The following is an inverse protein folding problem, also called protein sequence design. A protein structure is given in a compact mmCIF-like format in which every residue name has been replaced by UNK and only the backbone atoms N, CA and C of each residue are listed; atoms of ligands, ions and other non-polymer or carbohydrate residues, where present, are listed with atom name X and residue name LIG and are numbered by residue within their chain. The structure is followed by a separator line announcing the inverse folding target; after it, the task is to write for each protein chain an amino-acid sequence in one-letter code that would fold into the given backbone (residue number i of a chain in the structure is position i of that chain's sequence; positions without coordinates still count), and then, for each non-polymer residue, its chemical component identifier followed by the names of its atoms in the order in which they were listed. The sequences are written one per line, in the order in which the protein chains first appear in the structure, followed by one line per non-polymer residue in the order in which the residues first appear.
data_IF_764205528419
#
_entry.id   IF_764205528419
#
_cell.length_a   1.000
_cell.length_b   1.000
_cell.length_c   1.000
_cell.angle_alpha   90.00
_cell.angle_beta   90.00
_cell.angle_gamma   90.00
#
_symmetry.space_group_name_H-M   'P 1'
#
loop_
_entity.id
_entity.type
_entity.pdbx_description
1 polymer ?
#
# COMPACT_ATOMS: atom_id res chain seq x y z
N UNK A 1 -0.43 9.62 -3.73
CA UNK A 1 0.85 8.53 -3.68
C UNK A 1 1.21 8.48 -4.94
N UNK A 2 0.51 8.54 -6.34
CA UNK A 2 0.80 8.82 -7.81
C UNK A 2 1.73 9.07 -8.27
N UNK A 3 1.67 10.41 -8.03
CA UNK A 3 2.09 12.18 -8.13
C UNK A 3 4.10 11.61 -7.15
N UNK A 4 4.10 10.92 -6.10
CA UNK A 4 5.05 11.14 -5.26
C UNK A 4 6.07 9.98 -6.13
N UNK A 5 5.37 8.53 -6.55
CA UNK A 5 5.70 7.33 -7.04
C UNK A 5 6.51 7.76 -8.65
N UNK A 6 5.83 8.81 -9.57
CA UNK A 6 6.38 9.23 -10.44
C UNK A 6 7.40 10.30 -10.51
N UNK A 7 7.81 10.64 -9.21
CA UNK A 7 8.66 11.88 -8.90
C UNK A 7 9.81 11.19 -8.37
N UNK A 8 9.51 10.41 -8.10
CA UNK A 8 10.50 9.15 -7.65
C UNK A 8 11.52 8.41 -8.83
N UNK A 9 10.44 8.42 -9.69
CA UNK A 9 10.88 7.28 -10.96
C UNK A 9 11.96 8.35 -11.91
N UNK A 10 11.84 9.94 -11.69
CA UNK A 10 12.39 10.43 -12.90
C UNK A 10 13.70 10.85 -12.24
N UNK A 11 15.22 10.32 -13.65
CA UNK A 11 16.41 10.85 -13.08
C UNK A 11 16.77 12.51 -12.98
N UNK A 12 17.01 12.16 -11.41
CA UNK A 12 17.46 13.65 -10.96
C UNK A 12 19.05 13.86 -11.10
N UNK A 13 19.72 15.04 -11.89
CA UNK A 13 20.58 15.46 -12.37
C UNK A 13 21.83 16.02 -11.04
N UNK A 14 21.21 15.78 -9.90
CA UNK A 14 21.91 16.19 -8.87
C UNK A 14 22.15 14.61 -7.81
N UNK A 15 21.85 13.87 -8.59
CA UNK A 15 22.34 11.81 -8.39
C UNK A 15 23.39 11.61 -8.96
N UNK A 16 23.72 11.98 -10.13
CA UNK A 16 24.67 11.75 -11.00
C UNK A 16 26.04 12.59 -10.57
N UNK A 17 25.59 14.12 -10.10
CA UNK A 17 26.87 14.97 -9.98
C UNK A 17 26.40 15.65 -8.56
N UNK A 18 27.47 15.18 -8.00
CA UNK A 18 27.07 15.40 -5.92
C UNK A 18 27.38 17.26 -5.72
N UNK A 19 28.20 17.77 -6.72
CA UNK A 19 27.80 19.33 -6.77
C UNK A 19 26.70 20.06 -6.77
N UNK A 20 25.66 19.47 -7.60
CA UNK A 20 24.53 20.28 -8.15
C UNK A 20 23.53 20.20 -6.70
N UNK A 21 23.66 19.23 -5.64
CA UNK A 21 23.05 18.17 -4.67
C UNK A 21 22.57 19.81 -3.82
N UNK A 22 23.16 21.19 -3.55
CA UNK A 22 22.78 22.05 -3.17
C UNK A 22 21.44 23.29 -3.87
N UNK A 23 22.03 23.13 -5.21
CA UNK A 23 21.05 23.71 -5.68
C UNK A 23 19.28 23.30 -6.45
N UNK A 24 19.10 22.05 -6.06
CA UNK A 24 18.08 22.04 -6.72
C UNK A 24 17.85 21.93 -8.23
N UNK A 25 18.43 21.72 -8.87
CA UNK A 25 18.16 22.81 -10.25
C UNK A 25 16.86 22.32 -10.95
N UNK A 26 16.18 20.88 -10.51
CA UNK A 26 15.20 20.85 -11.54
C UNK A 26 13.83 21.13 -10.25
N UNK A 27 14.21 21.50 -9.13
CA UNK A 27 13.18 21.71 -8.03
C UNK A 27 13.05 20.06 -7.07
N UNK A 28 12.85 19.26 -7.27
CA UNK A 28 12.68 17.89 -7.33
C UNK A 28 12.64 17.58 -5.90
N UNK A 29 13.64 17.88 -5.50
CA UNK A 29 13.92 17.54 -3.65
C UNK A 29 12.71 18.31 -2.98
N UNK A 30 12.20 19.76 -3.60
CA UNK A 30 11.39 20.10 -2.85
C UNK A 30 9.99 19.71 -3.23
N UNK A 31 9.75 19.16 -4.52
CA UNK A 31 8.18 18.99 -4.49
C UNK A 31 8.54 17.50 -3.79
N UNK A 32 9.28 16.56 -3.88
CA UNK A 32 9.48 15.14 -3.00
C UNK A 32 8.97 15.29 -1.98
N UNK A 33 9.62 16.51 -1.43
CA UNK A 33 9.48 16.79 -0.15
C UNK A 33 7.98 17.08 0.65
N UNK A 34 7.29 18.08 -0.26
CA UNK A 34 5.95 17.85 -0.45
C UNK A 34 4.87 16.99 -0.30
N UNK A 35 5.33 15.87 -0.88
CA UNK A 35 4.35 15.16 -1.13
C UNK A 35 4.76 13.86 -0.16
N UNK A 36 6.11 13.99 0.33
CA UNK A 36 6.36 12.77 1.07
C UNK A 36 5.87 13.62 2.82
N UNK A 37 6.22 15.05 2.97
CA UNK A 37 5.56 15.05 3.87
C UNK A 37 3.98 15.17 4.14
N UNK A 38 2.96 16.03 3.45
CA UNK A 38 1.72 14.88 3.22
C UNK A 38 1.12 13.45 3.71
N UNK A 39 2.16 12.59 3.14
CA UNK A 39 1.96 11.17 3.25
C UNK A 39 2.28 10.53 4.65
N UNK A 40 3.22 11.55 5.26
CA UNK A 40 3.86 11.03 6.80
C UNK A 40 2.79 11.46 8.14
N UNK A 41 2.17 12.94 7.13
CA UNK A 41 0.48 13.37 8.27
C UNK A 41 -0.69 12.40 7.89
N UNK A 42 -0.83 11.03 7.13
CA UNK A 42 -1.57 10.64 7.00
C UNK A 42 -1.01 8.93 7.61
N UNK A 43 -0.26 8.57 7.60
CA UNK A 43 0.77 7.72 8.07
C UNK A 43 0.34 7.80 9.93
N UNK A 44 1.02 9.33 10.15
CA UNK A 44 0.46 9.55 11.39
C UNK A 44 -0.62 9.64 12.06
N UNK A 45 -1.47 10.03 11.49
CA UNK A 45 -3.43 9.97 11.44
C UNK A 45 -3.44 8.48 11.95
N UNK A 46 -3.15 7.44 10.88
CA UNK A 46 -3.62 6.35 11.15
C UNK A 46 -2.69 5.70 12.03
N UNK A 47 -1.87 5.73 12.28
CA UNK A 47 -1.03 4.63 13.62
C UNK A 47 -1.26 5.36 15.04
N UNK A 48 -1.67 7.16 15.13
CA UNK A 48 -2.19 7.90 15.93
C UNK A 48 -4.04 7.37 16.38
N UNK A 49 -4.67 7.12 15.30
CA UNK A 49 -6.28 6.56 15.48
C UNK A 49 -6.60 5.19 16.11
N UNK A 50 -5.00 4.14 15.34
CA UNK A 50 -5.17 2.54 16.21
C UNK A 50 -4.83 2.47 17.38
N UNK A 51 -3.66 3.77 18.22
CA UNK A 51 -3.37 3.43 19.09
C UNK A 51 -4.51 4.01 19.88
N UNK A 52 -5.19 5.04 20.25
CA UNK A 52 -6.54 5.37 20.75
C UNK A 52 -7.06 4.40 20.36
N UNK A 53 -7.66 3.59 19.94
CA UNK A 53 -8.80 2.12 20.09
C UNK A 53 -8.45 1.18 20.64
N UNK A 54 -6.91 1.31 20.95
CA UNK A 54 -6.06 0.13 21.68
C UNK A 54 -6.25 0.23 22.83
N UNK A 55 -6.00 1.90 23.68
CA UNK A 55 -6.09 2.53 24.75
C UNK A 55 -7.88 1.97 25.44
N UNK A 56 -8.70 2.05 24.67
CA UNK A 56 -9.96 1.58 25.32
C UNK A 56 -10.13 0.48 25.89
N UNK A 57 -11.02 0.11 26.98
CA UNK A 57 -10.92 -0.79 27.97
C UNK A 57 -11.47 -1.34 27.26
N UNK A 58 -11.14 -3.28 27.41
CA UNK A 58 -11.27 -4.27 26.71
C UNK A 58 -13.04 -4.65 26.39
N UNK A 59 -13.55 -4.18 27.27
CA UNK A 59 -15.78 -4.98 27.41
C UNK A 59 -16.46 -4.01 26.18
N UNK A 60 -15.58 -3.39 25.64
CA UNK A 60 -15.92 -2.80 23.91
C UNK A 60 -15.37 -2.77 22.28
N UNK A 61 -14.37 -4.27 22.57
CA UNK A 61 -13.70 -4.43 21.45
C UNK A 61 -14.72 -5.32 20.59
N UNK A 62 -15.18 -5.13 19.63
CA UNK A 62 -15.02 -5.19 17.91
C UNK A 62 -13.76 -6.08 18.34
N UNK A 63 -13.78 -7.63 17.74
CA UNK A 63 -12.69 -8.47 17.62
C UNK A 63 -11.77 -7.20 17.45
N UNK A 64 -10.60 -7.51 17.62
CA UNK A 64 -9.43 -6.66 17.00
C UNK A 64 -9.13 -7.28 16.01
N UNK A 65 -9.38 -6.49 14.80
CA UNK A 65 -8.87 -6.76 13.58
C UNK A 65 -7.32 -6.64 13.33
N UNK A 66 -7.22 -7.99 13.47
CA UNK A 66 -5.48 -8.14 13.31
C UNK A 66 -4.91 -7.97 11.83
N UNK A 67 -4.77 -6.89 11.62
CA UNK A 67 -3.72 -6.34 10.91
C UNK A 67 -2.18 -6.29 11.15
N UNK A 68 -1.45 -6.06 9.68
CA UNK A 68 0.09 -6.03 9.96
C UNK A 68 0.57 -4.70 10.93
N UNK A 69 -0.38 -3.79 10.56
CA UNK A 69 0.15 -2.35 11.92
C UNK A 69 -0.09 -2.91 12.84
N UNK A 70 -1.39 -3.64 13.55
CA UNK A 70 -1.82 -4.23 14.99
C UNK A 70 -0.52 -5.52 15.34
N UNK A 71 -0.23 -5.75 14.23
CA UNK A 71 0.68 -6.97 14.54
C UNK A 71 2.40 -6.10 14.83
N UNK A 72 2.58 -5.32 14.03
CA UNK A 72 3.64 -3.98 14.48
C UNK A 72 3.75 -3.59 15.19
N UNK A 73 2.65 -2.87 15.54
CA UNK A 73 2.16 -2.69 17.65
C UNK A 73 2.40 -3.38 18.58
N UNK A 74 2.03 -4.72 18.40
CA UNK A 74 2.23 -5.82 19.25
C UNK A 74 3.86 -5.97 19.20
N UNK A 75 4.70 -6.19 18.04
CA UNK A 75 5.82 -6.24 17.94
C UNK A 75 6.91 -4.99 19.28
N UNK A 76 6.25 -4.10 19.19
CA UNK A 76 6.87 -2.72 19.36
C UNK A 76 6.87 -2.40 21.03
N UNK A 77 5.32 -2.94 21.95
CA UNK A 77 4.79 -3.21 23.06
C UNK A 77 6.07 -4.55 23.84
N UNK A 78 6.43 -5.49 22.90
CA UNK A 78 6.58 -6.62 23.08
C UNK A 78 8.13 -6.52 23.69
N UNK A 79 8.64 -4.88 24.49
CA UNK A 79 9.85 -5.06 24.35
C UNK A 79 11.18 -5.40 24.75
N UNK A 80 11.31 -6.69 24.92
CA UNK A 80 12.47 -7.15 25.63
C UNK A 80 13.72 -7.19 24.80
N UNK A 81 14.04 -7.08 23.10
CA UNK A 81 15.35 -7.44 22.55
C UNK A 81 15.20 -6.82 21.07
N UNK A 82 14.11 -5.68 21.04
CA UNK A 82 14.51 -5.05 19.54
C UNK A 82 14.53 -3.27 19.82
N UNK A 83 15.36 -3.16 18.99
CA UNK A 83 15.91 -1.89 18.14
C UNK A 83 14.35 -0.94 17.79
N UNK A 84 13.42 -1.66 17.40
CA UNK A 84 12.47 -0.95 16.81
C UNK A 84 11.68 -0.03 17.27
N UNK A 85 11.71 1.36 16.83
CA UNK A 85 10.78 2.32 17.61
C UNK A 85 9.62 2.45 16.23
N UNK A 86 8.73 3.41 17.11
CA UNK A 86 7.70 3.49 16.39
C UNK A 86 7.77 4.21 14.94
N UNK A 87 8.87 5.15 14.79
CA UNK A 87 8.80 5.22 13.34
C UNK A 87 9.44 4.41 12.21
N UNK A 88 10.31 3.72 12.74
CA UNK A 88 10.12 2.21 11.96
C UNK A 88 8.91 1.73 11.60
N UNK A 89 7.91 1.61 11.93
CA UNK A 89 6.49 1.63 11.80
C UNK A 89 5.76 2.19 11.23
N UNK A 90 5.94 3.85 10.92
CA UNK A 90 5.38 4.49 10.12
C UNK A 90 6.18 3.71 8.95
N UNK A 91 7.44 4.54 9.15
CA UNK A 91 8.30 4.16 7.58
C UNK A 91 8.01 2.45 6.76
N UNK A 92 7.81 1.79 7.67
CA UNK A 92 7.47 0.48 6.80
C UNK A 92 6.06 0.16 6.30
N UNK A 93 4.90 1.04 7.18
CA UNK A 93 3.53 1.16 6.58
C UNK A 93 3.71 1.51 5.47
N UNK A 94 4.31 3.17 5.55
CA UNK A 94 4.33 3.69 4.18
C UNK A 94 5.02 3.21 2.92
N UNK A 95 6.17 2.60 2.96
CA UNK A 95 7.12 1.72 2.35
C UNK A 95 6.22 0.87 1.57
N UNK A 96 5.62 -0.18 2.45
CA UNK A 96 3.93 -0.88 2.01
C UNK A 96 3.35 -0.66 1.16
N UNK A 97 2.70 0.96 1.45
CA UNK A 97 1.16 0.98 0.51
C UNK A 97 2.59 1.79 -0.60
N UNK A 98 3.60 2.27 -0.97
CA UNK A 98 3.75 3.20 -1.74
C UNK A 98 4.77 2.06 -3.00
N UNK A 99 5.04 1.02 -2.15
CA UNK A 99 5.28 -0.08 -3.40
C UNK A 99 4.28 -0.75 -3.84
N UNK A 100 3.27 -0.97 -3.29
CA UNK A 100 1.97 -2.21 -3.48
C UNK A 100 0.97 -1.33 -4.66
N UNK A 101 1.14 -0.04 -4.55
CA UNK A 101 -0.27 0.61 -5.29
C UNK A 101 0.29 0.92 -6.75
N UNK A 102 1.32 1.18 -7.34
CA UNK A 102 1.67 1.59 -8.52
C UNK A 102 1.70 0.00 -9.43
N UNK A 103 1.90 -1.06 -8.91
CA UNK A 103 2.26 -2.25 -9.34
C UNK A 103 0.35 -2.99 -9.65
N UNK A 104 0.06 -3.15 -8.45
CA UNK A 104 -1.23 -3.63 -8.54
C UNK A 104 -2.12 -2.78 -9.52
N UNK A 105 -2.66 -1.59 -9.22
CA UNK A 105 -3.08 -0.73 -10.46
C UNK A 105 -2.65 -1.07 -12.00
N UNK A 106 -1.26 -0.70 -12.05
CA UNK A 106 -0.78 -1.52 -13.01
C UNK A 106 -0.94 -2.53 -14.06
N UNK A 107 -0.64 -3.71 -12.88
CA UNK A 107 -1.68 -5.18 -13.72
C UNK A 107 -2.65 -5.19 -13.85
N UNK A 108 -3.54 -4.38 -12.64
CA UNK A 108 -5.05 -4.46 -13.10
C UNK A 108 -5.89 -3.62 -14.22
N UNK A 109 -5.06 -2.52 -14.46
CA UNK A 109 -5.43 -1.50 -15.77
C UNK A 109 -4.63 -3.04 -16.83
N UNK A 110 -3.65 -3.33 -17.03
CA UNK A 110 -3.54 -4.56 -18.08
C UNK A 110 -4.05 -5.28 -18.11
N UNK A 111 -4.42 -6.26 -17.53
CA UNK A 111 -5.44 -7.39 -17.43
C UNK A 111 -6.37 -6.88 -18.11
N UNK A 112 -7.43 -6.06 -17.50
CA UNK A 112 -8.24 -5.27 -18.32
C UNK A 112 -8.46 -4.73 -19.41
N UNK A 113 -7.18 -4.18 -20.05
CA UNK A 113 -7.10 -3.99 -21.64
C UNK A 113 -6.67 -5.31 -22.50
N UNK A 114 -6.28 -6.40 -21.51
CA UNK A 114 -6.15 -7.40 -22.39
C UNK A 114 -7.75 -7.97 -22.28
N UNK A 115 -8.28 -8.23 -21.83
CA UNK A 115 -9.64 -8.62 -21.94
C UNK A 115 -10.16 -8.47 -22.65
N UNK A 116 -10.95 -6.66 -22.73
CA UNK A 116 -11.61 -6.17 -23.57
C UNK A 116 -10.93 -5.84 -24.74
N UNK A 117 -9.75 -6.39 -25.31
CA UNK A 117 -8.99 -6.37 -26.67
C UNK A 117 -9.65 -8.06 -26.96
N UNK A 118 -9.82 -9.04 -26.12
CA UNK A 118 -10.06 -10.49 -26.42
C UNK A 118 -11.40 -10.66 -26.12
N UNK A 119 -12.49 -10.48 -26.41
CA UNK A 119 -13.85 -10.58 -25.78
C UNK A 119 -14.21 -12.15 -26.09
N UNK A 120 -13.52 -12.88 -26.60
CA UNK A 120 -13.86 -14.67 -26.07
C UNK A 120 -13.07 -14.86 -24.93
N UNK A 121 -11.80 -14.77 -24.87
CA UNK A 121 -11.51 -14.87 -23.33
C UNK A 121 -11.77 -14.27 -21.90
N UNK A 122 -12.11 -12.99 -22.44
CA UNK A 122 -13.24 -12.49 -21.65
C UNK A 122 -14.82 -13.39 -21.04
N UNK A 123 -15.52 -13.74 -22.07
CA UNK A 123 -16.35 -14.28 -22.21
C UNK A 123 -16.10 -15.66 -21.17
N UNK A 124 -14.82 -16.45 -21.71
CA UNK A 124 -14.64 -17.74 -20.83
C UNK A 124 -14.31 -17.33 -19.62
N UNK A 125 -13.64 -16.29 -19.26
CA UNK A 125 -13.24 -16.13 -17.52
C UNK A 125 -14.94 -15.49 -16.93
N UNK A 126 -15.67 -15.24 -17.65
CA UNK A 126 -17.00 -14.69 -16.94
C UNK A 126 -17.77 -15.84 -16.89
N UNK A 127 -17.53 -16.95 -17.55
CA UNK A 127 -18.16 -18.06 -17.29
C UNK A 127 -17.67 -19.01 -16.28
N UNK A 128 -16.23 -19.12 -16.19
CA UNK A 128 -15.76 -19.89 -14.92
C UNK A 128 -15.94 -19.20 -13.59
N UNK A 129 -15.88 -17.85 -13.41
CA UNK A 129 -16.39 -16.87 -12.13
C UNK A 129 -17.58 -17.65 -12.14
N UNK A 130 -18.88 -17.25 -12.76
CA UNK A 130 -20.07 -17.74 -12.85
C UNK A 130 -20.47 -19.10 -12.32
N UNK A 131 -19.55 -20.11 -12.72
CA UNK A 131 -19.40 -21.73 -12.63
C UNK A 131 -19.30 -21.72 -11.04
N UNK A 132 -18.07 -21.19 -10.51
CA UNK A 132 -17.49 -20.92 -9.46
C UNK A 132 -18.65 -20.48 -7.71
N UNK A 133 -18.83 -19.41 -8.38
CA UNK A 133 -19.36 -18.79 -7.17
C UNK A 133 -21.01 -18.52 -7.84
N UNK A 134 -21.04 -18.93 -8.97
CA UNK A 134 -22.36 -18.24 -9.00
C UNK A 134 -22.81 -17.39 -9.50
N UNK A 135 -24.17 -16.63 -10.36
CA UNK A 135 -24.26 -15.10 -10.77
C UNK A 135 -24.24 -13.89 -9.80
N UNK A 136 -24.58 -14.09 -8.82
CA UNK A 136 -24.58 -12.70 -7.89
C UNK A 136 -24.30 -13.53 -6.55
N UNK A 137 -23.00 -14.21 -6.27
CA UNK A 137 -22.26 -14.39 -4.97
C UNK A 137 -21.21 -13.90 -5.64
N UNK A 138 -20.65 -13.21 -4.22
CA UNK A 138 -19.44 -12.75 -4.36
C UNK A 138 -18.46 -13.60 -4.38
N UNK A 139 -16.75 -13.44 -4.94
CA UNK A 139 -15.80 -13.98 -5.20
C UNK A 139 -14.87 -13.61 -3.97
N UNK A 140 -14.73 -14.57 -3.18
CA UNK A 140 -13.77 -14.92 -2.15
C UNK A 140 -12.02 -15.58 -2.68
N UNK A 141 -11.53 -14.81 -1.36
CA UNK A 141 -9.64 -15.27 -2.09
C UNK A 141 -10.02 -16.99 -1.67
N UNK A 142 -10.94 -17.38 -1.01
CA UNK A 142 -11.04 -18.84 -0.81
C UNK A 142 -11.09 -19.67 -2.41
N UNK A 143 -11.88 -18.86 -3.30
CA UNK A 143 -11.49 -19.54 -4.57
C UNK A 143 -11.31 -19.32 -5.44
N UNK A 144 -9.93 -19.33 -5.24
CA UNK A 144 -8.85 -19.19 -6.07
C UNK A 144 -8.05 -20.24 -6.46
N UNK A 145 -8.03 -21.44 -5.36
CA UNK A 145 -7.99 -22.79 -6.20
C UNK A 145 -9.21 -23.38 -6.88
N UNK A 146 -10.49 -22.84 -7.37
CA UNK A 146 -11.13 -22.97 -8.46
C UNK A 146 -10.72 -22.48 -9.34
N UNK A 147 -9.97 -21.75 -9.75
CA UNK A 147 -10.24 -20.61 -10.73
C UNK A 147 -8.62 -20.60 -11.04
N UNK A 148 -8.52 -22.18 -12.14
CA UNK A 148 -7.63 -22.24 -13.12
C UNK A 148 -6.89 -21.27 -14.25
#
# INVERSE_FOLDING_TARGET
MRSLIVELGKSNLADFFPSLNRIDPNGRRRQTAVYYGQLLVMIDDLVNKRLQVREKPAGDLIARETDVLDSLLDIFEDREETMFIMEHIKVLIMDMFLASTDSISTTFEWAMAELLRHPGKLSRVRAELEQVSGRDNPIEESDIPRLP
#
